data_IF_486199885639
#
_entry.id   IF_486199885639
#
_cell.length_a   1.000
_cell.length_b   1.000
_cell.length_c   1.000
_cell.angle_alpha   90.00
_cell.angle_beta   90.00
_cell.angle_gamma   90.00
#
_symmetry.space_group_name_H-M   'P 1'
#
loop_
_entity.id
_entity.type
_entity.pdbx_description
1 polymer ?
#
# COMPACT_ATOMS: atom_id res chain seq x y z
N UNK A 1 -20.79 -7.93 1.56
CA UNK A 1 -20.12 -9.29 1.19
C UNK A 1 -20.38 -10.62 1.08
N UNK A 2 -21.53 -10.82 2.40
CA UNK A 2 -21.40 -12.36 2.72
C UNK A 2 -22.87 -12.91 1.43
N UNK A 3 -23.48 -11.93 1.43
CA UNK A 3 -24.61 -11.92 -0.04
C UNK A 3 -23.78 -11.95 -1.14
N UNK A 4 -22.68 -12.07 -1.69
CA UNK A 4 -21.52 -12.10 -2.21
C UNK A 4 -20.82 -13.73 -2.43
N UNK A 5 -20.45 -13.63 -1.74
CA UNK A 5 -20.23 -15.51 -1.63
C UNK A 5 -21.13 -16.50 -1.49
N UNK A 6 -22.62 -16.11 -1.03
CA UNK A 6 -23.58 -16.66 -1.14
C UNK A 6 -23.90 -17.26 -2.80
N UNK A 7 -24.05 -16.00 -3.78
CA UNK A 7 -24.33 -16.17 -4.89
C UNK A 7 -23.45 -16.55 -5.93
N UNK A 8 -22.24 -16.40 -5.47
CA UNK A 8 -21.12 -16.81 -6.07
C UNK A 8 -19.94 -17.59 -5.94
N UNK A 9 -19.26 -18.50 -6.54
CA UNK A 9 -18.31 -19.41 -6.15
C UNK A 9 -16.63 -18.82 -6.34
N UNK A 10 -15.57 -18.02 -5.54
CA UNK A 10 -14.94 -17.20 -5.61
C UNK A 10 -13.69 -18.42 -5.52
N UNK A 11 -12.73 -18.48 -6.60
CA UNK A 11 -11.63 -19.41 -6.41
C UNK A 11 -9.92 -18.57 -5.53
N UNK A 12 -10.30 -17.04 -5.83
CA UNK A 12 -9.50 -16.27 -5.21
C UNK A 12 -10.24 -14.67 -4.99
N UNK A 13 -9.47 -14.65 -3.92
CA UNK A 13 -10.39 -13.26 -3.14
C UNK A 13 -8.76 -12.19 -3.25
N UNK A 14 -9.17 -11.04 -4.27
CA UNK A 14 -8.15 -9.69 -4.31
C UNK A 14 -8.66 -8.86 -3.58
N UNK A 15 -8.27 -8.50 -2.23
CA UNK A 15 -8.61 -7.43 -1.03
C UNK A 15 -8.03 -6.30 -1.29
N UNK A 16 -8.19 -5.39 -1.94
CA UNK A 16 -7.72 -4.14 -2.36
C UNK A 16 -8.32 -2.90 -1.73
N UNK A 17 -9.73 -3.32 -1.57
CA UNK A 17 -10.67 -2.61 -0.74
C UNK A 17 -9.99 -1.99 0.82
N UNK A 18 -10.01 -0.37 0.42
CA UNK A 18 -9.10 0.00 2.12
C UNK A 18 -9.41 1.87 1.98
N UNK A 19 -9.46 1.98 3.24
CA UNK A 19 -10.02 3.48 3.42
C UNK A 19 -8.20 3.92 3.69
N UNK A 20 -7.38 4.18 2.64
CA UNK A 20 -6.01 4.16 2.89
C UNK A 20 -5.05 5.86 3.02
N UNK A 21 -5.69 6.44 4.33
CA UNK A 21 -5.83 7.84 4.22
C UNK A 21 -4.59 7.78 5.47
N UNK A 22 -3.49 7.19 5.87
CA UNK A 22 -2.30 7.57 6.91
C UNK A 22 -2.53 8.72 8.10
N UNK A 23 -2.17 10.29 7.10
CA UNK A 23 -2.23 11.35 7.62
C UNK A 23 -3.64 11.75 8.60
N UNK A 24 -4.78 11.04 7.74
CA UNK A 24 -5.62 11.42 8.02
C UNK A 24 -6.22 9.97 9.57
N UNK A 25 -5.71 8.77 9.38
CA UNK A 25 -5.97 8.28 10.29
C UNK A 25 -6.24 8.57 11.73
N UNK A 26 -5.51 9.18 12.35
CA UNK A 26 -5.26 9.48 13.70
C UNK A 26 -6.95 10.41 14.01
N UNK A 27 -7.21 11.55 13.28
CA UNK A 27 -8.57 11.80 13.74
C UNK A 27 -10.17 11.02 13.27
N UNK A 28 -9.85 9.80 12.38
CA UNK A 28 -11.06 9.33 12.51
C UNK A 28 -10.97 7.79 12.38
N UNK A 29 -10.17 6.99 14.04
CA UNK A 29 -10.15 5.85 13.90
C UNK A 29 -10.62 5.13 14.24
N UNK A 30 -12.00 5.02 14.26
CA UNK A 30 -13.02 4.16 14.14
C UNK A 30 -14.15 4.09 13.25
N UNK A 31 -13.79 4.73 11.84
CA UNK A 31 -13.61 4.76 10.77
C UNK A 31 -13.29 4.57 9.86
N UNK A 32 -11.48 4.77 10.25
CA UNK A 32 -10.42 3.87 9.98
C UNK A 32 -10.31 2.26 10.50
N UNK A 33 -10.79 1.55 11.55
CA UNK A 33 -11.06 0.27 11.79
C UNK A 33 -12.13 -0.47 11.91
N UNK A 34 -13.59 -0.02 11.23
CA UNK A 34 -14.72 0.07 10.61
C UNK A 34 -14.22 -0.79 9.17
N UNK A 35 -13.88 0.41 8.52
CA UNK A 35 -12.93 0.51 6.87
C UNK A 35 -12.28 -0.91 6.50
N UNK A 36 -11.08 -0.84 7.43
CA UNK A 36 -10.30 -1.60 7.28
C UNK A 36 -10.06 -3.11 7.92
N UNK A 37 -10.15 -3.00 9.78
CA UNK A 37 -10.22 -4.06 9.95
C UNK A 37 -11.08 -5.11 10.17
N UNK A 38 -12.41 -4.68 10.54
CA UNK A 38 -13.38 -4.99 10.70
C UNK A 38 -14.13 -5.80 9.14
N UNK A 39 -13.59 -4.83 8.56
CA UNK A 39 -14.16 -5.33 6.51
C UNK A 39 -13.17 -6.22 6.53
N UNK A 40 -11.88 -6.58 6.56
CA UNK A 40 -11.33 -7.38 6.35
C UNK A 40 -11.55 -8.87 7.37
N UNK A 41 -12.02 -8.53 8.23
CA UNK A 41 -12.51 -9.45 9.47
C UNK A 41 -13.08 -10.76 8.49
N UNK A 42 -14.49 -9.39 8.31
CA UNK A 42 -15.73 -9.79 7.30
C UNK A 42 -15.16 -11.02 6.43
N UNK A 43 -14.08 -10.68 5.27
CA UNK A 43 -13.82 -11.06 4.37
C UNK A 43 -13.16 -12.33 4.43
N UNK A 44 -12.29 -12.21 5.80
CA UNK A 44 -11.25 -13.50 6.70
C UNK A 44 -12.55 -14.91 6.61
N UNK A 45 -13.49 -14.31 6.69
CA UNK A 45 -14.83 -15.23 7.56
C UNK A 45 -15.42 -15.81 6.39
N UNK A 46 -15.92 -15.31 5.38
CA UNK A 46 -16.49 -15.49 3.82
C UNK A 46 -15.30 -16.75 3.27
N UNK A 47 -14.09 -16.10 3.04
CA UNK A 47 -13.33 -16.70 2.45
C UNK A 47 -13.11 -18.33 3.40
N UNK A 48 -12.91 -18.58 4.67
CA UNK A 48 -13.17 -19.82 4.98
C UNK A 48 -14.48 -20.55 4.77
N UNK A 49 -15.45 -19.80 5.32
CA UNK A 49 -17.01 -20.42 4.94
C UNK A 49 -17.30 -20.90 3.61
N UNK A 50 -16.35 -20.51 2.29
CA UNK A 50 -17.04 -20.80 0.97
C UNK A 50 -15.12 -21.41 0.45
N UNK A 51 -14.69 -21.78 0.90
CA UNK A 51 -13.46 -22.59 0.58
C UNK A 51 -12.58 -21.77 -0.16
N UNK A 52 -11.87 -20.55 -0.53
CA UNK A 52 -11.57 -19.79 -0.97
C UNK A 52 -9.77 -20.42 -1.26
N UNK A 53 -9.56 -20.61 -2.38
CA UNK A 53 -8.17 -21.14 -2.56
C UNK A 53 -7.28 -20.64 -2.01
N UNK A 54 -7.12 -19.19 -2.18
CA UNK A 54 -6.21 -17.93 -1.60
C UNK A 54 -6.59 -16.67 -1.47
N UNK A 55 -6.65 -16.06 -0.63
CA UNK A 55 -6.43 -14.43 -0.28
C UNK A 55 -5.23 -14.05 -0.56
N UNK A 56 -5.17 -13.20 -1.35
CA UNK A 56 -4.55 -12.25 -1.60
C UNK A 56 -4.62 -10.79 -0.90
N UNK A 57 -4.09 -10.13 0.60
CA UNK A 57 -4.29 -9.04 0.75
C UNK A 57 -3.20 -7.73 0.68
N UNK A 58 -3.69 -6.49 0.39
CA UNK A 58 -3.12 -5.29 0.42
C UNK A 58 -3.15 -5.25 1.86
N UNK A 59 -1.36 -4.80 2.36
CA UNK A 59 -1.47 -4.00 3.01
C UNK A 59 -0.76 -3.02 3.29
N UNK A 60 0.93 -2.27 3.60
CA UNK A 60 1.00 -1.39 3.78
C UNK A 60 2.51 -1.11 4.41
N UNK A 61 3.56 -0.46 3.44
CA UNK A 61 4.45 -0.24 4.36
C UNK A 61 4.26 0.49 5.76
N UNK A 62 3.90 0.91 5.79
CA UNK A 62 2.95 1.74 7.26
C UNK A 62 3.00 0.76 8.34
N UNK A 63 3.32 -0.28 8.38
CA UNK A 63 2.87 -1.50 9.20
C UNK A 63 4.49 -1.71 9.69
N UNK A 64 5.40 -0.79 9.48
CA UNK A 64 7.16 -1.25 9.76
C UNK A 64 7.25 -0.03 10.67
N UNK A 65 6.12 1.18 10.54
CA UNK A 65 6.87 2.35 11.53
C UNK A 65 7.99 3.24 10.71
N UNK A 66 8.90 3.53 11.87
CA UNK A 66 10.30 4.32 11.56
C UNK A 66 11.20 2.95 11.13
N UNK A 67 11.20 2.15 10.88
CA UNK A 67 12.48 1.28 10.66
C UNK A 67 13.98 1.33 11.40
N UNK A 68 14.93 0.40 11.13
CA UNK A 68 15.95 0.53 11.01
C UNK A 68 16.98 0.97 10.04
N UNK A 69 16.90 2.75 10.16
CA UNK A 69 17.36 3.57 9.14
C UNK A 69 16.76 3.65 7.76
N UNK A 70 15.15 2.81 7.70
CA UNK A 70 14.92 3.25 6.24
C UNK A 70 14.85 2.38 5.64
N UNK A 71 15.50 0.99 5.18
CA UNK A 71 15.27 -0.10 4.65
C UNK A 71 13.88 -1.12 5.33
N UNK A 72 13.03 -1.61 4.93
CA UNK A 72 12.35 -2.10 4.96
C UNK A 72 12.51 -3.61 4.43
N UNK A 73 12.58 -4.74 5.49
CA UNK A 73 12.78 -6.03 5.29
C UNK A 73 11.63 -6.73 5.52
N UNK A 74 11.41 -7.46 4.98
CA UNK A 74 9.84 -8.25 5.00
C UNK A 74 10.14 -9.09 6.80
N UNK A 75 11.34 -8.95 7.37
CA UNK A 75 11.40 -10.49 8.45
C UNK A 75 11.63 -9.11 9.51
N UNK A 76 11.51 -7.93 8.93
CA UNK A 76 11.83 -6.94 10.31
C UNK A 76 10.64 -6.92 11.32
N UNK A 77 10.87 -6.54 12.71
CA UNK A 77 9.70 -6.26 13.23
C UNK A 77 8.86 -5.06 12.80
N UNK A 78 7.16 -5.23 13.29
CA UNK A 78 6.80 -4.14 12.51
C UNK A 78 6.07 -3.51 13.80
N UNK A 79 6.23 -1.90 13.80
CA UNK A 79 6.20 -1.24 14.52
C UNK A 79 5.82 0.15 14.17
N UNK A 80 3.85 -0.37 14.14
CA UNK A 80 3.19 1.08 13.16
C UNK A 80 3.06 2.13 14.05
N UNK A 81 3.09 3.52 13.87
CA UNK A 81 2.95 4.83 14.35
C UNK A 81 1.70 5.11 14.08
N UNK A 82 1.04 4.75 13.04
CA UNK A 82 -0.25 5.54 13.01
C UNK A 82 -1.34 4.02 12.90
N UNK A 83 -2.43 5.10 13.17
CA UNK A 83 -4.22 3.77 13.47
C UNK A 83 -4.25 3.59 11.59
N UNK A 84 -3.60 3.75 10.82
CA UNK A 84 -3.74 2.84 9.39
C UNK A 84 -2.76 2.15 9.44
N UNK A 85 -1.80 2.13 9.85
CA UNK A 85 -0.75 1.05 10.03
C UNK A 85 -0.93 0.26 11.56
N UNK A 86 -1.77 0.29 12.13
CA UNK A 86 -1.94 -0.71 13.21
C UNK A 86 -3.39 -1.58 12.85
N UNK A 87 -4.04 -0.94 11.80
CA UNK A 87 -5.27 -1.94 11.25
C UNK A 87 -4.63 -2.64 10.28
N UNK A 88 -3.90 -2.31 9.33
CA UNK A 88 -3.22 -2.82 8.66
C UNK A 88 -2.20 -4.00 9.16
N UNK A 89 -1.41 -4.11 10.11
CA UNK A 89 -1.01 -4.93 10.90
C UNK A 89 -1.77 -6.04 11.09
N UNK A 90 -2.93 -5.46 12.38
CA UNK A 90 -3.90 -6.45 13.00
C UNK A 90 -4.74 -7.62 11.65
N UNK A 91 -4.63 -6.92 10.40
CA UNK A 91 -5.17 -7.20 9.29
C UNK A 91 -4.45 -8.93 9.27
N UNK A 92 -2.95 -8.41 9.78
CA UNK A 92 -2.13 -9.64 8.36
C UNK A 92 -2.13 -10.35 9.89
N UNK A 93 -2.22 -10.44 11.07
CA UNK A 93 -2.09 -10.89 12.18
C UNK A 93 -3.62 -12.05 12.22
N UNK A 94 -4.48 -11.01 11.76
CA UNK A 94 -6.12 -12.36 11.56
C UNK A 94 -5.78 -13.30 10.84
N UNK A 95 -5.39 -12.28 9.16
CA UNK A 95 -4.99 -13.72 8.43
C UNK A 95 -4.30 -14.66 8.34
N UNK A 96 -2.89 -14.44 9.44
CA UNK A 96 -1.86 -15.61 9.51
C UNK A 96 -2.76 -16.41 10.54
N UNK A 97 -3.45 -16.28 11.31
CA UNK A 97 -4.14 -17.17 12.54
C UNK A 97 -5.23 -17.70 11.78
N UNK A 98 -6.04 -17.26 10.80
CA UNK A 98 -6.91 -17.82 10.18
C UNK A 98 -6.32 -18.97 9.37
N UNK A 99 -5.33 -18.59 8.27
CA UNK A 99 -4.30 -19.56 8.01
C UNK A 99 -3.69 -20.96 8.67
N UNK A 100 -3.76 -20.93 10.16
CA UNK A 100 -2.96 -21.84 10.96
C UNK A 100 -4.43 -22.47 11.40
N UNK A 101 -5.43 -21.81 12.11
CA UNK A 101 -6.65 -22.52 12.29
C UNK A 101 -7.54 -22.70 11.67
N UNK A 102 -7.84 -22.51 10.17
CA UNK A 102 -8.54 -22.91 9.25
C UNK A 102 -8.06 -23.28 7.79
N UNK A 103 -6.72 -22.98 8.10
CA UNK A 103 -5.97 -23.58 6.35
C UNK A 103 -6.46 -22.94 5.63
N UNK A 104 -6.57 -21.36 5.53
CA UNK A 104 -7.14 -20.19 4.59
C UNK A 104 -5.46 -20.22 3.99
N UNK A 105 -5.10 -20.56 2.83
CA UNK A 105 -4.13 -20.15 1.78
C UNK A 105 -4.32 -18.44 1.92
N UNK A 106 -3.08 -18.06 1.70
CA UNK A 106 -2.98 -16.18 1.66
C UNK A 106 -1.29 -16.03 0.84
N UNK A 107 -1.98 -14.59 0.36
CA UNK A 107 0.05 -13.61 0.57
C UNK A 107 -0.65 -12.58 0.57
N UNK A 108 0.48 -11.86 1.29
CA UNK A 108 -0.07 -10.69 1.82
C UNK A 108 0.81 -9.66 1.16
N UNK A 109 0.93 -8.67 0.15
CA UNK A 109 1.92 -8.01 -0.15
C UNK A 109 1.44 -6.56 0.43
N UNK A 110 2.67 -5.58 0.78
CA UNK A 110 3.28 -4.66 1.09
C UNK A 110 3.62 -3.77 0.17
N UNK A 111 2.58 -2.99 -0.53
CA UNK A 111 2.80 -2.19 -1.62
C UNK A 111 3.27 -0.64 -0.69
N UNK A 112 3.77 0.06 -1.61
CA UNK A 112 4.36 1.64 -1.16
C UNK A 112 4.31 2.50 -2.37
N UNK A 113 3.61 3.54 -2.22
CA UNK A 113 3.33 4.46 -2.92
C UNK A 113 3.12 4.40 -4.46
N UNK A 114 1.75 3.73 -4.83
CA UNK A 114 1.48 3.44 -5.99
C UNK A 114 0.42 4.29 -6.23
N UNK A 115 1.18 4.39 -7.54
CA UNK A 115 0.71 5.57 -8.77
C UNK A 115 0.21 5.18 -10.04
N UNK A 116 -1.09 5.99 -10.50
CA UNK A 116 -1.29 5.67 -11.79
C UNK A 116 -2.61 6.40 -12.74
N UNK A 117 -2.92 5.77 -13.62
CA UNK A 117 -4.36 6.23 -14.35
C UNK A 117 -5.42 5.91 -13.60
N UNK A 118 -6.75 6.84 -13.51
CA UNK A 118 -7.58 6.42 -12.55
C UNK A 118 -7.37 6.50 -11.04
N UNK A 119 -5.93 6.99 -10.84
CA UNK A 119 -5.98 7.11 -9.08
C UNK A 119 -6.82 8.64 -8.76
N UNK A 120 -7.39 8.53 -7.36
CA UNK A 120 -8.37 9.26 -7.19
C UNK A 120 -6.79 10.88 -6.64
N UNK A 121 -7.17 11.87 -6.98
CA UNK A 121 -6.48 12.91 -7.02
C UNK A 121 -7.37 13.62 -6.39
N UNK A 122 -8.07 14.19 -5.88
CA UNK A 122 -9.58 15.13 -5.34
C UNK A 122 -8.95 15.14 -3.72
N UNK A 123 -8.24 13.52 -2.95
CA UNK A 123 -8.33 13.61 -1.60
C UNK A 123 -6.73 13.95 -1.33
N UNK A 124 -6.75 15.11 -0.86
CA UNK A 124 -5.06 15.71 -0.13
C UNK A 124 -5.31 14.77 1.01
N UNK A 125 -5.24 13.98 1.36
CA UNK A 125 -4.82 12.73 2.27
C UNK A 125 -4.09 11.51 1.34
N UNK A 126 -4.36 11.76 0.41
CA UNK A 126 -3.90 10.62 -0.62
C UNK A 126 -1.96 10.58 -0.76
N UNK A 127 -1.60 9.95 -2.09
CA UNK A 127 -0.40 9.89 -2.53
C UNK A 127 -0.04 10.93 -3.15
N UNK A 128 0.97 11.72 -3.10
CA UNK A 128 1.89 12.89 -3.09
C UNK A 128 1.46 13.30 -4.96
N UNK A 129 1.90 12.49 -5.53
CA UNK A 129 1.67 12.81 -7.29
C UNK A 129 -0.12 13.37 -7.21
N UNK A 130 -0.89 12.54 -7.01
CA UNK A 130 -1.94 12.51 -7.17
C UNK A 130 -2.38 13.83 -6.68
N UNK A 131 -1.80 14.47 -4.86
CA UNK A 131 -2.32 15.98 -4.59
C UNK A 131 -1.71 16.98 -5.65
N UNK A 132 -0.83 16.75 -6.20
CA UNK A 132 0.17 18.00 -6.99
C UNK A 132 -0.53 17.54 -8.51
N UNK A 133 -1.44 16.47 -8.86
CA UNK A 133 -2.15 16.50 -10.00
C UNK A 133 -3.06 17.52 -9.98
N UNK A 134 -3.79 17.26 -8.87
CA UNK A 134 -4.97 18.02 -8.65
C UNK A 134 -4.62 19.55 -8.77
N UNK A 135 -3.75 19.70 -7.62
CA UNK A 135 -2.55 21.27 -7.51
C UNK A 135 -2.67 21.79 -8.95
N UNK A 136 -2.12 21.14 -9.96
CA UNK A 136 -1.68 21.54 -11.34
C UNK A 136 -2.84 21.82 -11.76
N UNK A 137 -3.66 21.33 -12.20
CA UNK A 137 -4.97 21.24 -12.75
C UNK A 137 -5.89 22.54 -12.28
N UNK A 138 -5.75 22.53 -11.17
CA UNK A 138 -6.43 23.82 -10.66
C UNK A 138 -5.52 25.04 -10.03
N UNK A 139 -4.17 25.19 -11.27
CA UNK A 139 -3.85 26.57 -11.09
C UNK A 139 -2.99 27.07 -9.82
N UNK A 140 -2.59 25.82 -8.95
CA UNK A 140 -2.50 25.83 -7.13
C UNK A 140 -1.37 25.86 -7.02
N UNK A 141 -0.44 26.36 -6.28
CA UNK A 141 1.37 25.81 -6.35
C UNK A 141 1.20 24.10 -5.64
N UNK A 142 2.20 23.52 -6.18
CA UNK A 142 2.33 22.55 -5.49
C UNK A 142 2.95 21.78 -4.08
N UNK A 143 1.80 21.43 -2.73
CA UNK A 143 2.57 21.64 -1.51
C UNK A 143 3.85 20.30 -1.93
N UNK A 144 4.95 20.60 -0.65
CA UNK A 144 5.81 19.81 -0.71
C UNK A 144 5.69 20.26 1.28
N UNK A 145 5.81 18.98 2.27
CA UNK A 145 5.76 19.39 3.59
C UNK A 145 7.08 19.15 4.18
N UNK A 146 7.21 19.72 5.04
CA UNK A 146 8.41 20.11 5.24
C UNK A 146 9.88 20.26 4.55
N UNK A 147 10.84 19.76 4.63
CA UNK A 147 12.24 20.24 3.57
C UNK A 147 12.01 19.62 2.67
N UNK A 148 11.37 18.82 1.99
CA UNK A 148 11.62 17.75 0.45
C UNK A 148 12.53 16.41 0.73
N UNK A 149 13.31 16.39 1.73
CA UNK A 149 14.44 15.95 1.83
C UNK A 149 14.33 14.33 2.11
N UNK A 150 12.52 13.74 2.39
CA UNK A 150 11.99 13.01 2.88
C UNK A 150 11.96 11.95 1.72
N UNK A 151 12.33 10.83 1.57
CA UNK A 151 12.50 9.77 0.34
C UNK A 151 11.98 8.91 0.47
N UNK A 152 11.38 8.35 -0.47
CA UNK A 152 10.29 6.99 -1.25
C UNK A 152 10.57 6.50 -2.32
N UNK A 153 10.49 5.19 -2.61
CA UNK A 153 10.33 4.84 -3.59
C UNK A 153 8.98 5.19 -4.60
N UNK A 154 8.63 5.15 -5.85
CA UNK A 154 7.40 5.17 -6.65
C UNK A 154 6.98 4.14 -7.67
N UNK A 155 5.60 3.54 -7.37
CA UNK A 155 5.36 2.37 -8.22
C UNK A 155 4.17 2.52 -9.02
N UNK A 156 4.58 2.13 -10.50
CA UNK A 156 3.66 2.78 -11.37
C UNK A 156 3.17 1.14 -11.01
N UNK A 157 1.51 1.33 -11.30
CA UNK A 157 0.16 0.29 -11.19
C UNK A 157 0.60 -0.82 -12.02
N UNK A 158 1.16 -0.53 -13.42
CA UNK A 158 1.14 -1.47 -14.57
C UNK A 158 2.04 -2.83 -13.82
N UNK A 159 3.31 -2.12 -13.14
CA UNK A 159 4.60 -2.81 -12.67
C UNK A 159 4.02 -3.71 -11.72
N UNK A 160 2.83 -3.65 -10.88
CA UNK A 160 2.31 -4.12 -9.57
C UNK A 160 1.80 -5.24 -10.84
N UNK A 161 0.70 -5.52 -11.58
CA UNK A 161 -0.57 -6.34 -11.51
C UNK A 161 0.10 -7.51 -12.21
N UNK A 162 0.96 -7.87 -12.49
CA UNK A 162 1.44 -9.49 -12.87
C UNK A 162 1.63 -9.98 -11.79
N UNK A 163 2.50 -9.09 -10.76
CA UNK A 163 3.11 -9.76 -9.63
C UNK A 163 1.52 -9.97 -8.62
N UNK A 164 0.79 -9.06 -8.58
CA UNK A 164 -0.59 -9.23 -8.22
C UNK A 164 -1.44 -10.22 -8.42
N UNK A 165 -1.44 -10.62 -9.76
CA UNK A 165 -1.86 -12.09 -9.98
C UNK A 165 -1.00 -13.64 -9.59
N UNK A 166 0.23 -13.21 -10.32
CA UNK A 166 1.51 -14.22 -9.19
C UNK A 166 0.92 -14.61 -7.80
N UNK A 167 1.07 -13.68 -6.96
CA UNK A 167 0.64 -13.57 -5.73
C UNK A 167 -0.87 -14.73 -5.46
N UNK A 168 -1.55 -14.81 -6.30
CA UNK A 168 -2.85 -15.63 -6.65
C UNK A 168 -2.24 -16.81 -6.54
N UNK A 169 -1.64 -16.49 -7.72
CA UNK A 169 -1.67 -18.47 -8.80
C UNK A 169 -0.29 -18.90 -7.91
N UNK A 170 0.80 -18.33 -7.90
CA UNK A 170 1.84 -19.44 -7.93
C UNK A 170 2.01 -19.97 -6.42
N UNK A 171 2.49 -21.72 -6.65
CA UNK A 171 2.94 -21.85 -5.34
C UNK A 171 3.71 -21.27 -4.51
N UNK A 172 4.73 -20.52 -4.70
CA UNK A 172 6.01 -19.57 -3.87
C UNK A 172 5.20 -19.00 -3.44
N UNK A 173 4.43 -18.72 -3.72
CA UNK A 173 3.62 -17.44 -2.65
C UNK A 173 2.70 -17.65 -1.82
N UNK A 174 2.64 -18.83 -1.10
CA UNK A 174 1.57 -19.13 -0.25
C UNK A 174 2.15 -19.09 0.52
N UNK A 175 1.31 -18.52 1.77
CA UNK A 175 1.59 -18.06 2.72
C UNK A 175 2.78 -16.91 3.12
N UNK A 176 3.05 -16.44 2.28
CA UNK A 176 4.00 -15.35 1.96
C UNK A 176 3.95 -13.92 2.16
N UNK A 177 4.93 -13.34 3.12
CA UNK A 177 4.47 -11.48 2.84
C UNK A 177 5.66 -11.45 2.19
N UNK A 178 5.08 -10.06 1.35
CA UNK A 178 6.13 -9.57 0.70
C UNK A 178 5.97 -8.43 -0.18
N UNK A 179 6.65 -7.39 0.23
CA UNK A 179 6.96 -5.96 0.04
C UNK A 179 6.73 -5.66 -1.90
N UNK A 180 6.20 -4.40 -2.39
CA UNK A 180 5.94 -4.97 -3.52
C UNK A 180 5.90 -3.54 -3.81
N UNK A 181 6.86 -3.31 -4.94
CA UNK A 181 6.67 -1.44 -5.72
C UNK A 181 8.37 -1.00 -5.74
N UNK A 182 8.11 0.28 -6.51
CA UNK A 182 9.55 0.56 -7.04
C UNK A 182 10.63 0.26 -6.53
N UNK A 183 11.87 0.60 -6.86
CA UNK A 183 13.45 -0.11 -6.02
C UNK A 183 14.14 1.21 -6.53
N UNK A 184 13.87 2.32 -6.85
CA UNK A 184 14.81 3.55 -7.03
C UNK A 184 14.54 4.61 -5.84
N UNK A 185 15.02 4.89 -5.32
CA UNK A 185 14.88 6.16 -4.17
C UNK A 185 14.93 7.48 -4.49
N UNK A 186 13.89 8.09 -4.30
CA UNK A 186 13.96 9.70 -4.87
C UNK A 186 13.60 10.38 -3.42
N UNK A 187 13.64 11.35 -3.02
CA UNK A 187 13.34 12.22 -2.59
C UNK A 187 12.11 13.16 -2.65
N UNK A 188 11.70 13.84 -1.68
CA UNK A 188 9.87 14.56 -2.39
C UNK A 188 10.57 15.57 -3.17
N UNK A 189 11.51 16.20 -3.03
CA UNK A 189 12.33 17.50 -4.15
C UNK A 189 12.58 16.74 -5.56
N UNK A 190 13.00 15.59 -5.70
CA UNK A 190 13.45 15.39 -6.74
C UNK A 190 12.65 14.98 -7.56
N UNK A 191 11.01 14.22 -6.97
CA UNK A 191 9.99 13.68 -7.65
C UNK A 191 9.12 14.98 -7.62
N UNK A 192 9.35 16.09 -7.60
CA UNK A 192 8.41 17.50 -7.88
C UNK A 192 9.12 18.03 -9.18
N UNK A 193 10.48 18.10 -8.88
CA UNK A 193 11.39 18.89 -9.87
C UNK A 193 10.89 17.78 -11.25
N UNK A 194 10.86 16.57 -11.49
CA UNK A 194 10.47 15.51 -12.45
C UNK A 194 8.58 15.96 -13.01
N UNK A 195 7.97 15.79 -11.82
CA UNK A 195 6.55 16.40 -12.00
C UNK A 195 7.12 18.05 -12.55
N UNK A 196 7.12 18.55 -12.50
CA UNK A 196 7.22 19.92 -13.25
C UNK A 196 8.06 19.72 -14.61
N UNK A 197 8.72 19.38 -14.73
CA UNK A 197 9.56 19.10 -16.06
C UNK A 197 8.16 18.18 -17.35
N UNK A 198 7.81 17.26 -16.44
CA UNK A 198 7.07 16.08 -17.29
C UNK A 198 5.65 17.07 -17.33
N UNK A 199 5.11 17.61 -16.33
CA UNK A 199 4.14 18.60 -16.71
C UNK A 199 3.74 20.18 -17.40
N UNK A 200 4.58 20.91 -16.84
CA UNK A 200 4.88 22.03 -17.24
C UNK A 200 4.79 22.97 -16.17
N UNK A 201 4.15 22.56 -14.71
CA UNK A 201 4.04 22.99 -13.50
C UNK A 201 5.23 24.25 -13.05
N UNK A 202 5.04 25.32 -12.79
CA UNK A 202 5.81 26.35 -11.98
C UNK A 202 6.26 26.50 -11.07
N UNK A 203 5.21 26.02 -9.87
CA UNK A 203 5.03 26.57 -8.50
C UNK A 203 5.28 25.49 -7.33
N UNK A 204 5.41 25.45 -6.63
CA UNK A 204 5.82 24.74 -4.77
C UNK A 204 5.91 25.95 -3.90
N UNK A 205 5.38 25.00 -3.04
CA UNK A 205 5.30 25.79 -1.54
C UNK A 205 5.40 24.51 -0.29
N UNK A 206 6.50 25.16 0.59
CA UNK A 206 6.21 24.71 1.61
C UNK A 206 5.53 25.05 2.32
N UNK A 207 4.74 23.81 3.39
CA UNK A 207 3.92 23.63 4.88
C UNK A 207 4.81 23.03 5.48
N UNK A 208 4.53 22.81 7.09
CA UNK A 208 4.83 22.48 7.96
C UNK A 208 5.08 20.66 7.94
N UNK A 209 6.50 20.21 8.53
CA UNK A 209 6.29 18.89 8.32
C UNK A 209 5.38 17.90 8.97
N UNK A 210 5.16 16.77 7.99
CA UNK A 210 4.07 16.25 8.63
C UNK A 210 4.44 14.90 9.78
N UNK A 211 3.95 14.51 10.57
CA UNK A 211 4.30 13.22 11.49
C UNK A 211 4.27 11.90 10.38
N UNK A 212 5.28 11.86 9.88
CA UNK A 212 5.48 10.36 8.75
C UNK A 212 6.93 10.30 9.21
N UNK A 213 7.12 8.92 8.59
CA UNK A 213 8.71 7.98 8.04
C UNK A 213 9.46 8.84 7.23
N UNK A 214 10.37 9.43 7.87
CA UNK A 214 11.62 9.93 6.76
C UNK A 214 12.29 9.39 5.96
N UNK A 215 12.34 8.53 6.11
CA UNK A 215 12.78 7.44 4.75
C UNK A 215 12.47 6.14 4.84
N UNK A 216 11.68 5.59 3.33
CA UNK A 216 11.02 4.55 3.12
C UNK A 216 11.15 3.93 1.79
N UNK A 217 12.05 3.15 2.01
CA UNK A 217 12.69 2.06 1.27
C UNK A 217 12.34 0.65 1.24
N UNK A 218 11.45 -0.19 0.37
CA UNK A 218 11.79 -1.87 0.84
C UNK A 218 12.98 -2.82 -0.26
N UNK A 219 12.64 -3.78 0.64
CA UNK A 219 13.66 -4.76 -0.01
C UNK A 219 12.46 -4.88 -1.17
N UNK A 220 12.94 -5.26 -2.44
CA UNK A 220 12.34 -5.95 -3.43
C UNK A 220 12.80 -7.48 -3.98
N UNK A 221 13.89 -7.75 -3.31
CA UNK A 221 14.44 -9.38 -4.26
C UNK A 221 13.20 -10.42 -3.74
N UNK A 222 12.46 -10.37 -2.89
CA UNK A 222 11.11 -11.16 -2.78
C UNK A 222 10.13 -11.30 -3.64
N UNK A 223 10.07 -9.92 -4.20
CA UNK A 223 8.69 -9.87 -5.21
C UNK A 223 9.38 -9.79 -6.37
N UNK A 224 10.84 -10.34 -6.89
CA UNK A 224 11.33 -10.55 -8.12
C UNK A 224 11.44 -11.97 -7.87
N UNK A 225 11.79 -12.49 -6.85
CA UNK A 225 12.29 -13.90 -7.35
C UNK A 225 10.64 -15.25 -6.86
N UNK A 226 9.71 -14.26 -6.11
CA UNK A 226 8.81 -15.20 -6.36
C UNK A 226 7.47 -14.61 -6.58
N UNK A 227 7.10 -13.35 -7.35
CA UNK A 227 6.04 -12.75 -8.29
C UNK A 227 6.60 -12.53 -9.60
N UNK A 228 8.00 -12.40 -9.63
CA UNK A 228 8.39 -12.21 -10.70
C UNK A 228 8.36 -10.34 -11.39
N UNK A 229 8.41 -9.64 -10.23
CA UNK A 229 8.85 -8.13 -10.30
C UNK A 229 9.18 -8.06 -11.24
N UNK A 230 9.46 -7.11 -12.09
CA UNK A 230 9.82 -6.08 -12.87
C UNK A 230 9.59 -5.15 -12.81
N UNK A 231 10.39 -3.81 -12.38
CA UNK A 231 10.72 -2.34 -12.48
C UNK A 231 10.98 -1.87 -13.85
N UNK A 232 9.54 -1.29 -14.22
CA UNK A 232 9.92 -0.86 -15.86
C UNK A 232 9.89 0.67 -15.95
N UNK A 233 9.31 1.69 -15.22
CA UNK A 233 8.91 2.67 -15.21
C UNK A 233 9.02 3.53 -13.98
N UNK A 234 9.87 4.13 -14.04
CA UNK A 234 10.90 5.33 -13.48
C UNK A 234 9.80 6.73 -12.91
#
# INVERSE_FOLDING_TARGET
IENCFEVNKFDYVFHFAAYAAEGLSPFIRGYNYDNNLKATARIVNECIKHDVKRLVFTSTLAVYGHGDGGIFDEKQQQAPIDPYGVAKYACEMDIQIAGEQHGLDWCIIRPHNVYGIKQNIWDKYRNVLGIWMYQHLNNTRMTIFGDGEQTRAFSYIDDSLEPLWNAAVRPEASKEIINLGGIEKHSINEAVDTFMDVTGACCVRHEEGRHEVKHSIPTYQKSVDILGFKHTTN
#
